data_IF_638201564148
#
_entry.id   IF_638201564148
#
_cell.length_a   1.000
_cell.length_b   1.000
_cell.length_c   1.000
_cell.angle_alpha   90.00
_cell.angle_beta   90.00
_cell.angle_gamma   90.00
#
_symmetry.space_group_name_H-M   'P 1'
#
loop_
_entity.id
_entity.type
_entity.pdbx_description
1 polymer ?
#
# COMPACT_ATOMS: atom_id res chain seq x y z
N UNK A 1 6.20 18.38 -46.95
CA UNK A 1 5.23 18.89 -46.05
C UNK A 1 3.94 18.30 -45.56
N UNK A 2 3.71 17.46 -46.20
CA UNK A 2 2.41 16.44 -45.99
C UNK A 2 3.29 15.06 -44.89
N UNK A 3 4.51 14.69 -44.76
CA UNK A 3 5.26 13.86 -44.24
C UNK A 3 5.69 14.04 -43.28
N UNK A 4 5.76 14.73 -42.35
CA UNK A 4 6.23 15.57 -41.19
C UNK A 4 5.15 16.00 -40.05
N UNK A 5 3.64 15.59 -41.04
CA UNK A 5 2.54 15.53 -39.77
C UNK A 5 2.49 13.99 -39.00
N UNK A 6 2.61 12.93 -39.95
CA UNK A 6 2.32 12.14 -39.16
C UNK A 6 3.47 11.49 -37.94
N UNK A 7 4.72 12.28 -38.08
CA UNK A 7 5.57 11.96 -36.98
C UNK A 7 5.00 12.74 -35.99
N UNK A 8 4.33 13.86 -35.76
CA UNK A 8 3.58 14.54 -34.70
C UNK A 8 2.48 13.12 -34.04
N UNK A 9 2.30 12.72 -34.77
CA UNK A 9 1.15 12.22 -34.14
C UNK A 9 0.91 10.31 -33.22
N UNK A 10 2.50 9.71 -33.75
CA UNK A 10 2.64 8.42 -33.53
C UNK A 10 3.49 9.09 -31.69
N UNK A 11 4.12 10.34 -31.54
CA UNK A 11 4.42 10.60 -30.41
C UNK A 11 3.37 10.65 -28.93
N UNK A 12 2.18 11.07 -29.52
CA UNK A 12 1.40 11.20 -28.48
C UNK A 12 0.54 9.90 -27.77
N UNK A 13 0.78 9.32 -28.56
CA UNK A 13 0.49 7.92 -28.03
C UNK A 13 0.92 7.03 -26.44
N UNK A 14 1.89 6.77 -26.78
CA UNK A 14 3.03 7.00 -25.44
C UNK A 14 2.54 6.83 -24.17
N UNK A 15 1.86 8.07 -24.25
CA UNK A 15 1.84 8.97 -22.81
C UNK A 15 1.23 8.46 -21.91
N UNK A 16 -0.01 7.71 -22.29
CA UNK A 16 -0.99 7.13 -21.27
C UNK A 16 -0.61 5.65 -20.51
N UNK A 17 0.50 5.08 -21.40
CA UNK A 17 0.77 4.13 -20.68
C UNK A 17 1.04 3.56 -19.19
N UNK A 18 1.85 4.56 -18.72
CA UNK A 18 2.92 4.75 -17.43
C UNK A 18 2.02 4.48 -16.40
N UNK A 19 0.80 5.11 -16.11
CA UNK A 19 -0.06 5.14 -14.71
C UNK A 19 -0.57 3.57 -14.24
N UNK A 20 -0.09 2.64 -15.01
CA UNK A 20 0.04 0.74 -14.70
C UNK A 20 0.74 0.44 -14.31
N UNK A 21 2.17 0.86 -13.96
CA UNK A 21 3.74 -0.09 -13.97
C UNK A 21 3.82 0.19 -12.37
N UNK A 22 3.35 1.24 -11.81
CA UNK A 22 3.24 1.48 -10.28
C UNK A 22 2.81 0.04 -9.45
N UNK A 23 1.45 0.01 -10.06
CA UNK A 23 0.66 -1.37 -9.16
C UNK A 23 1.32 -2.63 -9.33
N UNK A 24 1.54 -2.36 -10.24
CA UNK A 24 2.49 -3.90 -10.68
C UNK A 24 3.69 -4.31 -10.07
N UNK A 25 4.13 -3.28 -9.52
CA UNK A 25 5.50 -2.63 -8.42
C UNK A 25 5.41 -2.99 -7.35
N UNK A 26 6.32 -4.51 -6.51
CA UNK A 26 6.33 -4.65 -5.41
C UNK A 26 6.93 -3.90 -4.96
N UNK A 27 6.47 -3.36 -3.53
CA UNK A 27 7.03 -2.55 -2.27
C UNK A 27 6.78 -2.62 -0.67
N UNK A 28 8.01 -2.44 -0.27
CA UNK A 28 7.66 -2.51 0.78
C UNK A 28 8.46 -1.59 1.50
N UNK A 29 7.17 -1.42 3.09
CA UNK A 29 6.92 -0.19 3.88
C UNK A 29 7.49 -0.95 5.31
N UNK A 30 8.72 0.24 5.65
CA UNK A 30 9.41 -0.04 7.05
C UNK A 30 8.78 0.91 7.65
N UNK A 31 8.23 0.98 8.48
CA UNK A 31 7.87 1.53 10.23
C UNK A 31 8.83 1.22 11.56
N UNK A 32 9.21 2.10 12.17
CA UNK A 32 9.71 2.22 13.42
C UNK A 32 8.27 2.84 14.49
N UNK A 33 7.51 2.76 14.38
CA UNK A 33 6.04 2.91 14.85
C UNK A 33 4.54 2.16 14.37
N UNK A 34 4.00 1.79 15.28
CA UNK A 34 2.65 1.42 14.53
C UNK A 34 1.78 2.46 15.59
N UNK A 35 0.71 2.68 15.31
CA UNK A 35 -0.46 3.43 15.98
C UNK A 35 -1.56 3.30 15.69
N UNK A 36 -2.70 2.50 16.89
CA UNK A 36 -3.78 1.98 16.84
C UNK A 36 -4.52 3.06 17.31
N UNK A 37 -5.60 3.30 16.23
CA UNK A 37 -6.60 4.06 16.77
C UNK A 37 -7.80 3.55 16.89
N UNK A 38 -8.86 4.49 17.43
CA UNK A 38 -10.30 3.87 17.58
C UNK A 38 -11.25 4.14 16.38
N UNK A 39 -12.98 3.91 16.48
CA UNK A 39 -13.23 4.02 15.60
C UNK A 39 -13.56 5.64 14.88
N UNK A 40 -12.86 6.52 16.19
CA UNK A 40 -13.30 8.03 15.90
C UNK A 40 -11.93 8.40 15.15
N UNK A 41 -10.91 7.78 14.90
CA UNK A 41 -9.57 8.15 14.90
C UNK A 41 -8.48 8.81 15.72
N UNK A 42 -8.98 8.87 17.26
CA UNK A 42 -8.00 8.89 18.57
C UNK A 42 -6.98 7.76 18.80
N UNK A 43 -6.18 8.24 19.00
CA UNK A 43 -5.08 7.17 19.37
C UNK A 43 -5.26 6.37 20.54
N UNK A 44 -5.20 5.40 20.56
CA UNK A 44 -5.84 4.74 22.17
C UNK A 44 -4.12 4.00 22.12
N UNK A 45 -3.68 3.73 21.65
CA UNK A 45 -2.44 2.84 21.59
C UNK A 45 -1.21 3.66 20.41
N UNK A 46 0.27 3.55 21.55
CA UNK A 46 0.85 3.42 20.19
C UNK A 46 2.31 3.12 20.99
N UNK A 47 2.97 1.70 19.78
CA UNK A 47 4.22 0.43 20.19
C UNK A 47 5.36 1.22 19.18
N UNK A 48 6.47 1.47 19.75
CA UNK A 48 7.51 1.28 19.18
C UNK A 48 8.16 0.40 18.57
N UNK A 49 8.03 -0.96 17.13
CA UNK A 49 8.33 -1.47 16.97
C UNK A 49 8.85 -1.30 15.42
N UNK A 50 10.02 -1.96 15.19
CA UNK A 50 9.94 -2.38 13.63
C UNK A 50 9.35 -3.21 13.16
N UNK A 51 8.18 -2.78 11.95
CA UNK A 51 7.30 -3.23 11.37
C UNK A 51 7.09 -3.45 10.25
N UNK A 52 7.43 -4.55 9.08
CA UNK A 52 7.43 -4.87 7.92
C UNK A 52 6.42 -4.49 7.04
N UNK A 53 5.96 -4.29 6.19
CA UNK A 53 4.94 -4.27 5.30
C UNK A 53 5.08 -4.53 3.73
N UNK A 54 5.32 -6.15 2.82
CA UNK A 54 5.81 -6.37 1.93
C UNK A 54 4.34 -5.96 0.76
N UNK A 55 4.10 -5.33 -0.15
CA UNK A 55 2.99 -5.88 -0.85
C UNK A 55 3.54 -5.91 -2.28
N UNK A 56 3.31 -7.14 -2.65
CA UNK A 56 3.32 -7.38 -4.30
C UNK A 56 1.87 -7.31 -4.99
N UNK A 57 1.82 -7.73 -6.69
CA UNK A 57 0.47 -7.50 -7.00
C UNK A 57 -0.36 -8.91 -6.68
N UNK A 58 0.14 -9.34 -5.87
CA UNK A 58 -0.98 -10.75 -5.51
C UNK A 58 -0.68 -11.13 -4.05
N UNK A 59 0.08 -10.58 -3.33
CA UNK A 59 0.50 -11.03 -2.22
C UNK A 59 0.84 -9.86 -1.20
N UNK A 60 0.50 -10.19 -0.40
CA UNK A 60 0.56 -9.02 1.44
C UNK A 60 1.43 -10.10 2.02
N UNK A 61 2.27 -9.20 2.85
CA UNK A 61 3.33 -9.93 4.18
C UNK A 61 3.56 -8.86 4.89
N UNK A 62 3.15 -9.53 6.44
CA UNK A 62 3.12 -8.15 7.51
C UNK A 62 4.27 -8.93 8.45
N UNK A 63 5.30 -8.38 8.62
CA UNK A 63 6.41 -9.02 9.60
C UNK A 63 5.89 -8.09 10.88
N UNK A 64 5.41 -7.68 11.62
CA UNK A 64 5.57 -6.96 12.94
C UNK A 64 7.07 -7.77 13.73
N UNK A 65 7.53 -6.48 14.37
CA UNK A 65 9.19 -6.97 14.60
C UNK A 65 9.15 -7.57 16.23
N UNK A 66 7.80 -7.87 16.93
CA UNK A 66 7.86 -9.01 17.94
C UNK A 66 6.81 -9.90 17.92
N UNK A 67 6.13 -9.95 16.77
CA UNK A 67 4.73 -11.45 16.43
C UNK A 67 5.25 -11.32 15.28
N UNK A 68 3.56 -13.01 14.99
CA UNK A 68 4.64 -14.07 14.20
C UNK A 68 3.97 -13.04 13.13
N UNK A 69 4.66 -13.48 11.42
CA UNK A 69 4.43 -13.06 10.39
C UNK A 69 2.61 -13.51 9.70
N UNK A 70 2.06 -12.49 9.40
CA UNK A 70 0.97 -12.89 8.29
C UNK A 70 1.13 -12.39 6.79
N UNK A 71 0.21 -13.50 6.42
CA UNK A 71 0.18 -13.38 4.92
C UNK A 71 -0.51 -13.15 3.97
N UNK A 72 -1.24 -13.71 2.76
CA UNK A 72 -2.50 -14.24 2.16
C UNK A 72 -2.26 -13.23 0.70
N UNK A 73 -3.04 -13.39 -0.24
CA UNK A 73 -3.57 -12.96 -1.63
C UNK A 73 -4.44 -11.63 -1.65
N UNK A 74 -3.90 -10.96 -2.46
CA UNK A 74 -4.61 -9.45 -2.75
C UNK A 74 -5.63 -9.44 -3.55
N UNK A 75 -6.99 -9.32 -2.99
CA UNK A 75 -8.10 -9.81 -3.55
C UNK A 75 -8.61 -8.08 -4.45
N UNK A 76 -7.71 -6.86 -4.44
CA UNK A 76 -8.04 -5.74 -5.11
C UNK A 76 -7.08 -4.98 -4.96
N UNK A 77 -5.76 -4.58 -5.79
CA UNK A 77 -5.38 -3.30 -5.71
C UNK A 77 -6.05 -2.37 -6.84
N UNK A 78 -5.90 -1.00 -6.79
CA UNK A 78 -6.58 0.05 -6.90
C UNK A 78 -5.51 1.18 -7.07
N UNK A 79 -4.68 1.66 -7.66
CA UNK A 79 -3.86 3.08 -7.97
C UNK A 79 -4.75 4.31 -8.55
N UNK A 80 -4.43 5.03 -7.69
CA UNK A 80 -5.35 6.55 -7.97
C UNK A 80 -3.76 7.06 -7.54
N UNK A 81 -3.11 7.70 -8.97
CA UNK A 81 -1.74 8.36 -8.14
C UNK A 81 -1.18 9.50 -9.33
N UNK A 82 -0.99 10.71 -9.04
CA UNK A 82 -0.83 11.72 -9.91
C UNK A 82 0.73 11.98 -10.39
N UNK A 83 1.42 11.31 -8.82
CA UNK A 83 2.93 11.26 -9.53
C UNK A 83 3.16 10.21 -8.22
N UNK A 84 3.70 8.56 -9.29
CA UNK A 84 4.38 7.85 -8.33
C UNK A 84 4.36 8.32 -7.14
N UNK A 85 3.79 7.17 -5.77
CA UNK A 85 4.23 7.43 -5.03
C UNK A 85 4.48 9.31 -3.53
N UNK A 86 4.55 10.11 -4.69
CA UNK A 86 4.34 11.58 -4.11
C UNK A 86 3.41 12.33 -3.95
N UNK A 87 2.36 11.98 -4.88
CA UNK A 87 1.26 12.55 -5.13
C UNK A 87 0.08 11.49 -5.58
N UNK A 88 -1.19 11.41 -4.43
CA UNK A 88 -1.78 9.96 -4.85
C UNK A 88 -1.84 9.34 -3.76
N UNK A 89 -2.97 8.09 -4.09
CA UNK A 89 -3.05 6.49 -2.87
C UNK A 89 -3.29 6.09 -4.39
N UNK A 90 -2.87 4.64 -2.88
CA UNK A 90 -3.52 2.90 -3.64
C UNK A 90 -4.58 2.69 -2.54
N UNK A 91 -5.21 2.00 -2.54
CA UNK A 91 -6.16 0.90 -1.69
C UNK A 91 -5.63 -0.33 -2.43
N UNK A 92 -5.52 -1.26 -1.14
CA UNK A 92 -4.57 -2.61 -1.32
C UNK A 92 -5.92 -3.47 -0.22
N UNK A 93 -6.51 -4.70 -0.76
CA UNK A 93 -7.57 -5.04 0.08
C UNK A 93 -6.90 -6.91 0.00
N UNK A 94 -6.30 -6.97 0.93
CA UNK A 94 -5.85 -8.79 0.99
C UNK A 94 -6.76 -9.22 2.52
N UNK A 95 -6.34 -10.79 2.12
CA UNK A 95 -6.94 -12.07 3.17
C UNK A 95 -6.31 -12.54 3.86
N UNK A 96 -5.38 -11.75 4.95
CA UNK A 96 -4.56 -12.29 5.78
C UNK A 96 -4.67 -13.39 6.79
N UNK A 97 -3.68 -14.41 6.48
CA UNK A 97 -3.67 -15.43 7.89
C UNK A 97 -2.97 -15.49 8.48
N UNK A 98 -2.36 -15.77 9.91
CA UNK A 98 -1.37 -16.04 10.52
C UNK A 98 -1.40 -17.78 10.20
N UNK A 99 0.39 -18.37 9.59
CA UNK A 99 -0.20 -19.77 9.23
C UNK A 99 0.02 -21.01 10.16
N UNK A 100 -0.39 -20.21 11.65
CA UNK A 100 -0.94 -21.44 13.34
C UNK A 100 -2.17 -21.28 13.76
N UNK A 101 -3.30 -20.18 13.20
CA UNK A 101 -4.22 -19.66 13.61
C UNK A 101 -5.01 -20.22 12.91
N UNK A 102 -5.36 -20.70 11.93
CA UNK A 102 -6.47 -21.16 10.30
C UNK A 102 -7.00 -20.13 10.44
N UNK A 103 -7.13 -19.14 10.59
CA UNK A 103 -8.79 -18.09 10.56
C UNK A 103 -8.00 -16.55 9.78
N UNK A 104 -8.68 -16.58 8.37
CA UNK A 104 -8.03 -15.42 7.38
C UNK A 104 -8.83 -14.04 7.65
N UNK A 105 -8.28 -12.97 7.61
CA UNK A 105 -8.77 -11.74 7.96
C UNK A 105 -8.73 -10.51 6.92
N UNK A 106 -9.91 -10.16 6.37
CA UNK A 106 -9.68 -9.17 5.65
C UNK A 106 -9.23 -8.06 5.91
N UNK A 107 -8.28 -7.31 5.31
CA UNK A 107 -7.30 -6.02 5.72
C UNK A 107 -7.26 -5.27 4.62
N UNK A 108 -8.21 -4.02 4.53
CA UNK A 108 -8.38 -2.90 3.65
C UNK A 108 -6.87 -2.13 4.57
N UNK A 109 -5.69 -1.71 3.51
CA UNK A 109 -4.95 -0.74 3.32
C UNK A 109 -4.52 0.22 2.48
N UNK A 110 -4.92 1.41 2.67
CA UNK A 110 -4.87 2.47 1.82
C UNK A 110 -3.73 3.52 2.51
N UNK A 111 -2.63 3.39 1.24
CA UNK A 111 -1.38 4.07 1.08
C UNK A 111 -1.81 5.21 0.60
N UNK A 112 -1.21 6.68 1.08
CA UNK A 112 -1.41 7.74 0.47
C UNK A 112 0.12 8.77 0.35
N UNK A 113 0.23 9.63 -0.36
CA UNK A 113 1.21 10.32 -0.57
C UNK A 113 0.73 11.52 -1.04
N UNK A 114 1.29 12.91 0.09
CA UNK A 114 1.11 14.11 -0.45
C UNK A 114 2.52 14.80 -0.11
N UNK A 115 2.65 15.19 -1.16
CA UNK A 115 4.12 16.32 -1.51
C UNK A 115 5.15 15.17 -0.99
N UNK A 116 5.02 13.91 -1.37
CA UNK A 116 6.08 13.18 -1.19
C UNK A 116 5.99 12.88 0.29
N UNK A 117 5.25 12.95 1.51
CA UNK A 117 4.92 12.34 3.22
C UNK A 117 4.17 11.13 2.25
N UNK A 118 4.84 10.08 2.37
CA UNK A 118 3.65 8.95 2.74
C UNK A 118 3.77 8.66 3.92
N UNK A 119 1.84 7.79 3.92
CA UNK A 119 1.39 6.99 4.95
C UNK A 119 1.06 5.92 4.60
N UNK A 120 0.68 5.28 5.84
CA UNK A 120 -0.21 3.70 5.56
C UNK A 120 -0.85 3.32 6.79
N UNK A 121 -2.51 3.45 6.31
CA UNK A 121 -3.35 3.03 6.93
C UNK A 121 -4.26 1.69 6.91
N UNK A 122 -4.10 0.83 7.84
CA UNK A 122 -4.70 -0.65 7.61
C UNK A 122 -5.71 -0.98 8.72
N UNK A 123 -6.99 -1.37 8.17
CA UNK A 123 -8.20 -1.43 8.50
C UNK A 123 -8.51 -2.89 8.53
N UNK A 124 -8.84 -3.39 9.93
CA UNK A 124 -9.87 -5.19 9.94
C UNK A 124 -11.22 -5.11 9.40
N UNK A 125 -11.95 -5.94 8.38
CA UNK A 125 -13.17 -5.55 8.40
C UNK A 125 -14.17 -6.52 9.83
N UNK A 126 -13.31 -7.15 10.15
CA UNK A 126 -13.97 -8.21 10.81
C UNK A 126 -14.16 -8.02 12.31
N UNK A 127 -15.12 -6.41 13.60
CA UNK A 127 -15.24 -5.90 14.35
C UNK A 127 -14.31 -5.02 14.92
N UNK A 128 -15.23 -4.22 15.40
CA UNK A 128 -14.00 -3.04 16.68
C UNK A 128 -13.75 -1.81 15.66
N UNK A 129 -13.69 -1.83 14.36
CA UNK A 129 -13.16 -0.43 13.74
C UNK A 129 -12.10 -0.50 14.26
N UNK A 130 -10.81 -1.23 14.61
CA UNK A 130 -9.45 -1.48 14.84
C UNK A 130 -8.67 -0.86 13.69
N UNK A 131 -8.36 0.81 13.85
CA UNK A 131 -7.23 1.39 12.34
C UNK A 131 -6.08 0.66 13.31
N UNK A 132 -5.39 0.66 12.54
CA UNK A 132 -3.89 0.67 12.35
C UNK A 132 -3.15 1.77 11.06
N UNK A 133 -2.10 2.63 12.09
CA UNK A 133 -1.89 3.84 11.00
C UNK A 133 -0.09 3.51 11.49
N UNK A 134 0.43 3.55 10.31
CA UNK A 134 1.70 3.47 10.36
C UNK A 134 2.46 5.29 10.12
N UNK A 135 3.20 5.94 10.16
CA UNK A 135 3.58 7.13 10.68
C UNK A 135 5.11 7.08 10.18
N UNK A 136 5.97 8.00 9.75
CA UNK A 136 7.18 7.84 9.51
C UNK A 136 7.43 6.69 8.82
N UNK A 137 7.69 6.05 7.55
CA UNK A 137 7.73 4.69 6.83
C UNK A 137 9.20 5.16 6.03
N UNK A 138 9.49 4.36 6.35
CA UNK A 138 10.87 4.13 4.89
C UNK A 138 10.19 3.28 3.75
N UNK A 139 10.45 3.87 2.99
CA UNK A 139 9.72 3.36 1.24
C UNK A 139 10.59 2.87 0.57
N UNK A 140 10.67 1.26 -0.02
CA UNK A 140 11.42 0.85 -1.15
C UNK A 140 10.78 0.19 -1.51
N UNK A 141 11.06 0.24 -3.62
CA UNK A 141 10.74 -0.49 -4.72
C UNK A 141 11.44 -1.87 -4.69
N UNK A 142 10.58 -2.88 -5.20
CA UNK A 142 11.91 -4.00 -5.00
C UNK A 142 11.69 -4.25 -6.72
N UNK A 143 12.54 -3.77 -7.62
CA UNK A 143 13.09 -3.84 -9.10
C UNK A 143 12.74 -5.87 -9.26
#
# INVERSE_FOLDING_TARGET
MKRILFLAITIAIVSLQELYAQCDTAFTITSTQTVYLDSSDNVVRTVDELSTIRVSKTTVTITPGNSRVMSGPVSKHECKWQVPFKDGRSLIIASLSNETAGESRTINMLLEAKKGVLSLTATVDDDDNKRIKLNGVKFSTTQ
#
